data_IF_097331187965
#
_entry.id   IF_097331187965
#
_cell.length_a   1.000
_cell.length_b   1.000
_cell.length_c   1.000
_cell.angle_alpha   90.00
_cell.angle_beta   90.00
_cell.angle_gamma   90.00
#
_symmetry.space_group_name_H-M   'P 1'
#
loop_
_entity.id
_entity.type
_entity.pdbx_description
1 polymer ?
#
# COMPACT_ATOMS: atom_id res chain seq x y z
N UNK A 1 -20.05 4.42 -30.63
CA UNK A 1 -21.55 4.49 -31.35
C UNK A 1 -22.28 5.61 -30.72
N UNK A 2 -22.63 6.86 -31.42
CA UNK A 2 -23.35 7.90 -31.06
C UNK A 2 -25.35 7.45 -30.74
N UNK A 3 -24.84 7.94 -29.39
CA UNK A 3 -27.01 7.41 -29.11
C UNK A 3 -26.74 8.99 -27.86
N UNK A 4 -26.82 10.22 -28.40
CA UNK A 4 -27.88 10.97 -27.98
C UNK A 4 -29.25 10.95 -28.02
N UNK A 5 -29.45 10.21 -26.76
CA UNK A 5 -31.06 10.17 -26.28
C UNK A 5 -31.06 12.06 -26.27
N UNK A 6 -32.34 12.39 -26.80
CA UNK A 6 -33.05 13.53 -26.97
C UNK A 6 -33.59 13.44 -25.68
N UNK A 7 -33.08 14.13 -24.25
CA UNK A 7 -33.87 14.26 -23.47
C UNK A 7 -34.20 16.04 -23.53
N UNK A 8 -35.33 16.61 -23.92
CA UNK A 8 -35.85 17.95 -23.29
C UNK A 8 -36.10 18.02 -22.05
N UNK A 9 -35.06 18.90 -21.66
CA UNK A 9 -35.25 20.25 -20.65
C UNK A 9 -33.69 20.97 -20.41
N UNK A 10 -34.30 22.11 -20.75
CA UNK A 10 -33.81 23.58 -20.87
C UNK A 10 -32.02 23.80 -21.31
N UNK A 11 -31.86 22.65 -22.06
CA UNK A 11 -30.19 22.43 -22.82
C UNK A 11 -29.63 23.30 -24.08
N UNK A 12 -29.17 24.44 -24.19
CA UNK A 12 -28.29 25.04 -25.10
C UNK A 12 -27.98 23.48 -25.97
N UNK A 13 -27.91 23.91 -27.51
CA UNK A 13 -27.79 22.99 -28.82
C UNK A 13 -26.57 22.64 -28.55
N UNK A 14 -26.38 21.04 -27.99
CA UNK A 14 -24.76 20.55 -28.19
C UNK A 14 -24.19 19.86 -29.83
N UNK A 15 -23.59 20.95 -29.82
CA UNK A 15 -22.40 20.09 -30.91
C UNK A 15 -21.41 19.52 -30.74
N UNK A 16 -21.50 18.30 -32.33
CA UNK A 16 -20.56 17.52 -32.17
C UNK A 16 -19.61 18.39 -33.52
N UNK A 17 -18.16 18.93 -33.00
CA UNK A 17 -17.30 19.40 -33.43
C UNK A 17 -16.09 18.89 -33.78
N UNK A 18 -15.32 18.61 -34.12
CA UNK A 18 -13.93 17.89 -34.52
C UNK A 18 -13.88 16.88 -33.39
N UNK A 19 -14.77 15.79 -33.31
CA UNK A 19 -14.91 15.18 -32.43
C UNK A 19 -15.16 15.86 -30.58
N UNK A 20 -15.37 16.93 -30.64
CA UNK A 20 -15.55 17.41 -29.85
C UNK A 20 -16.67 17.75 -28.87
N UNK A 21 -17.68 17.73 -27.78
CA UNK A 21 -18.72 17.97 -27.80
C UNK A 21 -18.89 19.09 -27.33
N UNK A 22 -19.69 20.32 -27.85
CA UNK A 22 -19.64 21.70 -27.37
C UNK A 22 -20.62 22.07 -26.90
N UNK A 23 -21.15 22.99 -25.57
CA UNK A 23 -22.55 22.68 -25.08
C UNK A 23 -21.98 24.57 -24.58
N UNK A 24 -23.44 25.31 -24.89
CA UNK A 24 -22.96 26.64 -24.75
C UNK A 24 -24.22 26.96 -24.22
N UNK A 25 -24.31 27.27 -22.63
CA UNK A 25 -25.15 27.67 -21.50
C UNK A 25 -24.93 28.56 -20.55
N UNK A 26 -26.42 29.04 -20.31
CA UNK A 26 -26.69 30.36 -19.68
C UNK A 26 -27.19 30.21 -18.40
N UNK A 27 -26.07 30.12 -17.72
CA UNK A 27 -26.49 30.50 -15.99
C UNK A 27 -26.82 31.53 -15.15
N UNK A 28 -27.92 31.71 -14.67
CA UNK A 28 -28.31 33.40 -14.42
C UNK A 28 -27.47 33.02 -12.75
N UNK A 29 -27.39 34.67 -12.15
CA UNK A 29 -26.64 34.49 -10.93
C UNK A 29 -27.29 33.57 -10.01
N UNK A 30 -27.09 33.03 -9.42
CA UNK A 30 -27.74 32.28 -7.87
C UNK A 30 -28.54 30.80 -8.42
N UNK A 31 -28.18 30.64 -9.71
CA UNK A 31 -28.48 29.25 -10.10
C UNK A 31 -27.24 28.66 -10.71
N UNK A 32 -28.09 26.96 -10.22
CA UNK A 32 -27.05 25.73 -10.85
C UNK A 32 -27.84 24.98 -12.00
N UNK A 33 -26.26 24.52 -12.47
CA UNK A 33 -26.95 23.48 -13.90
C UNK A 33 -25.82 22.37 -13.55
N UNK A 34 -26.67 21.29 -13.29
CA UNK A 34 -25.66 20.18 -13.62
C UNK A 34 -25.52 19.56 -15.08
N UNK A 35 -24.12 18.97 -15.10
CA UNK A 35 -23.91 18.41 -16.60
C UNK A 35 -23.83 16.95 -16.08
N UNK A 36 -24.07 16.32 -16.50
CA UNK A 36 -24.37 14.92 -16.58
C UNK A 36 -23.65 13.71 -17.30
N UNK A 37 -22.57 13.09 -17.08
CA UNK A 37 -21.63 12.35 -18.09
C UNK A 37 -21.68 10.44 -17.55
N UNK A 38 -22.21 9.97 -18.35
CA UNK A 38 -22.48 8.40 -18.21
C UNK A 38 -21.71 7.58 -19.02
N UNK A 39 -20.62 6.89 -18.20
CA UNK A 39 -19.54 5.90 -18.66
C UNK A 39 -20.01 4.63 -17.58
N UNK A 40 -20.61 3.62 -19.09
CA UNK A 40 -20.90 2.42 -18.27
C UNK A 40 -20.53 1.12 -19.88
N UNK A 41 -19.71 0.02 -19.20
CA UNK A 41 -19.35 -1.39 -20.06
C UNK A 41 -20.86 -2.12 -20.64
N UNK A 42 -22.59 -1.41 -20.16
CA UNK A 42 -23.34 -1.96 -20.27
C UNK A 42 -24.45 -0.55 -21.21
N UNK A 43 -25.29 -1.21 -21.57
CA UNK A 43 -25.92 0.09 -22.62
C UNK A 43 -27.01 0.76 -20.99
N UNK A 44 -26.80 2.41 -21.29
CA UNK A 44 -27.22 2.94 -20.54
C UNK A 44 -28.33 3.14 -19.78
N UNK A 45 -28.82 3.32 -19.07
CA UNK A 45 -30.60 2.59 -18.92
C UNK A 45 -31.51 4.40 -18.84
N UNK A 46 -32.69 4.44 -18.07
CA UNK A 46 -33.06 5.96 -17.89
C UNK A 46 -31.83 6.94 -17.30
N UNK A 47 -32.13 8.41 -17.83
CA UNK A 47 -31.25 9.36 -17.66
C UNK A 47 -31.18 9.38 -15.63
N UNK A 48 -29.96 9.64 -15.23
CA UNK A 48 -29.47 9.68 -13.81
C UNK A 48 -30.03 11.08 -13.58
N UNK A 49 -31.03 11.30 -12.23
CA UNK A 49 -30.98 12.60 -11.53
C UNK A 49 -30.46 13.25 -10.60
N UNK A 50 -29.53 13.84 -10.99
CA UNK A 50 -27.79 14.00 -10.77
C UNK A 50 -28.32 14.71 -8.84
N UNK A 51 -29.28 15.34 -8.66
CA UNK A 51 -29.57 15.25 -7.37
C UNK A 51 -29.94 14.22 -6.30
N UNK A 52 -30.34 13.50 -6.85
CA UNK A 52 -30.92 12.07 -5.81
C UNK A 52 -29.66 11.31 -5.43
N UNK A 53 -28.42 11.18 -7.44
CA UNK A 53 -27.95 10.49 -7.39
C UNK A 53 -26.24 10.99 -6.29
N UNK A 54 -26.11 12.50 -6.55
CA UNK A 54 -25.63 13.01 -5.48
C UNK A 54 -25.77 12.63 -3.67
N UNK A 55 -27.44 13.22 -3.35
CA UNK A 55 -27.47 12.49 -2.15
C UNK A 55 -27.44 10.79 -1.49
N UNK A 56 -27.84 9.90 -2.87
CA UNK A 56 -27.19 8.61 -2.29
C UNK A 56 -26.09 8.22 -2.45
N UNK A 57 -25.12 8.84 -2.75
CA UNK A 57 -23.76 8.38 -2.93
C UNK A 57 -23.10 8.96 -1.80
N UNK A 58 -23.36 10.74 -1.10
CA UNK A 58 -23.29 11.02 0.43
C UNK A 58 -23.48 10.19 1.49
N UNK A 59 -24.65 9.65 1.18
CA UNK A 59 -25.24 8.56 2.29
C UNK A 59 -24.38 7.55 2.44
N UNK A 60 -24.10 6.70 1.11
CA UNK A 60 -23.33 5.66 0.98
C UNK A 60 -21.85 5.30 1.59
N UNK A 61 -21.34 7.33 1.20
CA UNK A 61 -19.73 7.25 1.83
C UNK A 61 -19.98 7.63 3.32
N UNK A 62 -21.10 8.41 4.12
CA UNK A 62 -21.21 8.96 4.91
C UNK A 62 -21.25 8.04 6.21
N UNK A 63 -22.07 6.12 5.74
CA UNK A 63 -22.46 4.99 6.24
C UNK A 63 -21.31 4.24 6.19
N UNK A 64 -20.49 4.16 4.98
CA UNK A 64 -19.42 3.12 4.90
C UNK A 64 -17.70 3.52 5.47
N UNK A 65 -17.63 4.78 5.83
CA UNK A 65 -16.67 5.57 6.38
C UNK A 65 -16.49 5.93 8.12
N UNK A 66 -15.99 4.59 8.88
CA UNK A 66 -16.03 4.56 10.30
C UNK A 66 -15.32 6.29 10.71
N UNK A 67 -15.52 6.06 12.08
CA UNK A 67 -15.01 7.60 12.80
C UNK A 67 -13.66 7.23 13.48
N UNK A 68 -13.03 7.96 13.59
CA UNK A 68 -11.10 7.49 13.95
C UNK A 68 -11.02 8.69 15.12
N UNK A 69 -11.93 8.69 15.86
CA UNK A 69 -11.82 9.67 16.97
C UNK A 69 -10.70 9.70 17.87
N UNK A 70 -10.34 8.31 18.25
CA UNK A 70 -9.04 8.22 18.96
C UNK A 70 -7.98 7.90 18.02
N UNK A 71 -8.27 8.49 17.02
CA UNK A 71 -6.78 8.48 16.09
C UNK A 71 -5.86 9.85 16.44
N UNK A 72 -4.45 9.72 16.16
CA UNK A 72 -3.71 11.14 16.39
C UNK A 72 -4.03 12.25 14.98
N UNK A 73 -4.71 11.82 14.03
CA UNK A 73 -5.31 12.76 12.72
C UNK A 73 -6.44 12.40 12.61
N UNK A 74 -7.81 12.43 12.89
CA UNK A 74 -8.99 11.73 12.97
C UNK A 74 -10.01 12.40 11.22
N UNK A 75 -9.50 13.24 10.90
CA UNK A 75 -10.20 13.37 9.71
C UNK A 75 -9.38 12.94 8.42
N UNK A 76 -7.93 12.73 9.08
CA UNK A 76 -6.80 12.20 7.73
C UNK A 76 -6.90 10.64 7.85
N UNK A 77 -7.26 10.01 9.13
CA UNK A 77 -7.77 8.61 8.71
C UNK A 77 -8.87 8.13 8.26
N UNK A 78 -10.04 9.28 8.57
CA UNK A 78 -10.85 8.95 7.93
C UNK A 78 -11.05 9.56 6.26
N UNK A 79 -9.79 9.92 5.18
CA UNK A 79 -9.72 9.92 4.62
C UNK A 79 -9.23 8.99 3.94
N UNK A 80 -7.97 9.08 4.64
CA UNK A 80 -7.21 7.54 3.95
C UNK A 80 -8.41 6.44 4.22
N UNK A 81 -8.69 5.92 5.04
CA UNK A 81 -9.84 5.37 4.96
C UNK A 81 -10.91 4.80 3.49
N UNK A 82 -11.23 6.46 3.67
CA UNK A 82 -12.29 6.55 2.30
C UNK A 82 -11.38 5.95 0.77
N UNK A 83 -10.31 6.19 0.61
CA UNK A 83 -9.24 6.48 -0.11
C UNK A 83 -9.21 4.86 -0.71
N UNK A 84 -8.54 4.01 0.61
CA UNK A 84 -8.75 2.54 0.29
C UNK A 84 -9.86 1.70 0.15
N UNK A 85 -11.06 2.26 1.28
CA UNK A 85 -12.44 2.00 0.56
C UNK A 85 -12.70 1.84 -1.19
N UNK A 86 -12.56 3.32 -1.58
CA UNK A 86 -12.51 3.46 -3.14
C UNK A 86 -11.59 3.10 -3.91
N UNK A 87 -10.65 2.14 -3.81
CA UNK A 87 -9.56 1.91 -4.67
C UNK A 87 -9.95 0.17 -4.22
N UNK A 88 -10.70 -0.31 -3.72
CA UNK A 88 -10.53 -1.47 -3.20
C UNK A 88 -12.18 -2.02 -4.14
N UNK A 89 -12.11 -3.03 -4.61
CA UNK A 89 -13.39 -3.40 -5.93
C UNK A 89 -14.09 -4.12 -4.82
N UNK A 90 -15.89 -4.79 -5.30
CA UNK A 90 -16.79 -6.05 -4.78
C UNK A 90 -16.15 -6.93 -4.43
N UNK A 91 -14.98 -7.24 -5.45
CA UNK A 91 -14.18 -8.58 -4.67
C UNK A 91 -13.50 -8.81 -3.52
N UNK A 92 -12.68 -7.38 -3.12
CA UNK A 92 -12.24 -7.52 -2.08
C UNK A 92 -10.77 -6.97 -2.73
N UNK A 93 -10.21 -6.99 -3.89
CA UNK A 93 -9.02 -6.79 -4.57
C UNK A 93 -8.92 -4.89 -4.37
N UNK A 94 -7.77 -4.89 -3.58
CA UNK A 94 -7.51 -3.19 -3.83
C UNK A 94 -6.23 -3.04 -4.52
N UNK A 95 -6.77 -2.05 -5.68
CA UNK A 95 -5.31 -1.66 -6.45
C UNK A 95 -4.29 -0.55 -5.77
N UNK A 96 -2.71 -0.85 -6.27
CA UNK A 96 -2.02 -0.20 -5.46
C UNK A 96 -2.08 1.26 -5.96
N UNK A 97 -2.39 1.47 -6.97
CA UNK A 97 -2.49 3.04 -7.32
C UNK A 97 -4.27 3.57 -8.60
N UNK A 98 -4.77 4.26 -8.19
CA UNK A 98 -6.16 4.31 -9.04
C UNK A 98 -5.96 5.04 -10.37
N UNK A 99 -4.23 5.63 -10.45
CA UNK A 99 -3.42 5.56 -11.90
C UNK A 99 -2.84 5.22 -12.36
N UNK A 100 -2.18 5.69 -13.60
CA UNK A 100 -1.28 4.47 -14.56
C UNK A 100 -0.56 6.22 -15.10
N UNK A 101 0.79 6.02 -15.71
CA UNK A 101 1.81 6.85 -16.43
C UNK A 101 1.88 8.25 -15.32
N UNK A 102 1.10 8.29 -14.30
CA UNK A 102 2.10 9.17 -13.75
C UNK A 102 3.67 9.21 -13.30
N UNK A 103 4.46 10.11 -13.63
CA UNK A 103 5.48 9.58 -13.86
C UNK A 103 6.43 9.78 -12.27
N UNK A 104 7.22 9.10 -11.89
CA UNK A 104 7.97 9.23 -10.58
C UNK A 104 9.27 10.31 -11.05
N UNK A 105 9.94 9.99 -12.04
CA UNK A 105 10.72 10.80 -12.43
C UNK A 105 10.39 11.08 -14.49
N UNK A 106 9.66 11.85 -14.75
CA UNK A 106 9.13 12.51 -16.53
C UNK A 106 10.33 12.15 -17.29
N UNK A 107 11.76 12.56 -17.02
CA UNK A 107 12.58 12.46 -18.15
C UNK A 107 13.92 10.88 -18.15
N UNK A 108 13.24 10.60 -17.03
CA UNK A 108 13.54 9.18 -16.97
C UNK A 108 12.87 7.85 -17.24
N UNK A 109 11.43 8.41 -18.19
CA UNK A 109 10.18 7.47 -18.55
C UNK A 109 9.48 6.49 -17.32
N UNK A 110 9.80 6.81 -16.28
CA UNK A 110 9.83 6.47 -15.10
C UNK A 110 8.49 6.08 -14.69
N UNK A 111 7.57 5.59 -14.99
CA UNK A 111 6.09 5.14 -15.14
C UNK A 111 5.47 3.97 -15.03
N UNK A 112 4.58 3.53 -14.33
CA UNK A 112 4.00 2.08 -14.04
C UNK A 112 2.88 1.81 -13.69
N UNK A 113 2.23 1.11 -14.38
CA UNK A 113 0.28 0.96 -14.35
C UNK A 113 0.14 -0.11 -12.82
N UNK A 114 -0.10 0.86 -12.02
CA UNK A 114 -0.04 0.65 -10.70
C UNK A 114 -1.94 0.11 -10.09
N UNK A 115 -2.65 -0.38 -11.46
CA UNK A 115 -4.46 -0.27 -11.30
C UNK A 115 -4.20 -2.35 -11.08
N UNK A 116 -3.12 -3.05 -10.18
CA UNK A 116 -3.30 -4.06 -10.12
C UNK A 116 -3.01 -4.11 -8.35
N UNK A 117 -3.65 -5.39 -8.28
CA UNK A 117 -3.61 -5.53 -6.80
C UNK A 117 -2.29 -6.27 -6.39
N UNK A 118 -1.23 -5.65 -5.86
CA UNK A 118 0.02 -6.36 -4.93
C UNK A 118 -0.84 -7.42 -3.60
N UNK A 119 -0.33 -8.28 -3.06
CA UNK A 119 -0.81 -9.24 -1.91
C UNK A 119 -0.60 -8.19 -0.87
N UNK A 120 0.62 -7.58 -1.25
CA UNK A 120 1.76 -7.01 0.44
C UNK A 120 1.05 -5.95 0.79
N UNK A 121 0.23 -4.95 -0.45
CA UNK A 121 -0.16 -3.93 -0.66
C UNK A 121 -1.22 -4.24 -0.21
N UNK A 122 -2.21 -5.13 -0.31
CA UNK A 122 -3.25 -5.67 0.36
C UNK A 122 -3.21 -6.44 1.70
N UNK A 123 -2.01 -6.77 2.34
CA UNK A 123 -2.01 -7.10 3.75
C UNK A 123 -1.48 -5.56 4.57
N UNK A 124 -0.87 -4.37 3.57
CA UNK A 124 -0.79 -3.45 4.73
C UNK A 124 -1.94 -3.06 4.80
N UNK A 125 -3.06 -2.65 4.05
CA UNK A 125 -4.56 -1.97 4.09
C UNK A 125 -5.03 -2.86 5.17
N UNK A 126 -5.20 -4.31 4.46
CA UNK A 126 -5.77 -5.12 6.08
C UNK A 126 -4.90 -4.97 7.49
N UNK A 127 -4.03 -4.87 7.42
CA UNK A 127 -3.69 -4.35 9.03
C UNK A 127 -3.79 -3.43 9.49
N UNK A 128 -4.12 -2.12 8.70
CA UNK A 128 -3.85 -1.09 8.69
C UNK A 128 -5.63 -0.73 9.65
N UNK A 129 -6.86 -2.05 8.67
CA UNK A 129 -7.87 -1.92 9.12
C UNK A 129 -8.16 -2.96 10.27
N UNK A 130 -7.13 -3.31 10.67
CA UNK A 130 -7.25 -4.52 12.01
C UNK A 130 -6.34 -3.75 13.25
N UNK A 131 -6.55 -3.06 12.81
CA UNK A 131 -5.29 -2.07 14.67
C UNK A 131 -6.15 -2.34 15.67
N UNK A 132 -7.38 -1.74 15.85
CA UNK A 132 -8.23 -1.26 16.91
C UNK A 132 -9.50 -2.57 17.24
N UNK A 133 -10.07 -2.38 15.93
CA UNK A 133 -11.25 -3.41 15.53
C UNK A 133 -11.11 -3.77 14.12
N UNK A 134 -11.72 -5.00 13.66
CA UNK A 134 -11.68 -5.60 12.39
C UNK A 134 -12.85 -4.56 11.57
N UNK A 135 -12.16 -3.62 10.25
CA UNK A 135 -13.14 -3.17 9.68
C UNK A 135 -13.53 -3.97 8.67
N UNK A 136 -14.51 -3.54 7.61
CA UNK A 136 -14.28 -4.13 6.61
C UNK A 136 -13.55 -4.55 5.25
N UNK A 137 -13.02 -3.53 5.27
CA UNK A 137 -11.28 -3.90 4.44
C UNK A 137 -10.15 -5.35 5.13
N UNK A 138 -10.23 -5.51 6.12
CA UNK A 138 -9.42 -6.50 6.55
C UNK A 138 -10.29 -7.38 6.24
N UNK A 139 -11.46 -8.02 6.29
CA UNK A 139 -12.18 -9.10 6.02
C UNK A 139 -12.19 -9.35 4.28
N UNK A 140 -12.35 -8.34 3.50
CA UNK A 140 -12.20 -8.14 2.30
C UNK A 140 -10.95 -8.45 1.48
N UNK A 141 -9.85 -8.10 2.74
CA UNK A 141 -8.37 -8.05 2.16
C UNK A 141 -7.93 -9.50 2.75
N UNK A 142 -8.41 -10.12 3.41
CA UNK A 142 -8.42 -11.55 3.45
C UNK A 142 -9.28 -12.48 2.66
N UNK A 143 -10.28 -12.39 2.28
CA UNK A 143 -11.33 -13.04 1.38
C UNK A 143 -10.36 -12.89 0.21
N UNK A 144 -9.82 -11.78 0.05
CA UNK A 144 -9.35 -11.47 -1.78
C UNK A 144 -8.06 -12.73 -1.50
N UNK A 145 -7.41 -12.30 -0.20
CA UNK A 145 -5.81 -12.96 -0.52
C UNK A 145 -5.78 -15.00 -0.08
N UNK A 146 -7.09 -14.88 0.21
CA UNK A 146 -7.33 -16.63 0.50
C UNK A 146 -7.83 -17.38 -0.77
N UNK A 147 -8.76 -16.50 -1.55
CA UNK A 147 -9.04 -17.20 -2.65
C UNK A 147 -7.46 -16.98 -3.85
N UNK A 148 -6.80 -16.14 -3.79
CA UNK A 148 -5.73 -16.30 -4.79
C UNK A 148 -4.63 -17.55 -3.66
N UNK A 149 -4.55 -17.71 -2.89
CA UNK A 149 -3.55 -18.65 -2.32
C UNK A 149 -4.34 -20.19 -2.76
N UNK A 150 -5.63 -20.06 -2.28
CA UNK A 150 -5.94 -21.56 -2.56
C UNK A 150 -6.00 -21.27 -4.65
N UNK A 151 -6.53 -20.86 -5.25
CA UNK A 151 -6.23 -20.90 -6.50
C UNK A 151 -4.98 -21.35 -7.26
N UNK A 152 -4.02 -20.40 -7.01
CA UNK A 152 -2.75 -20.68 -7.86
C UNK A 152 -1.77 -21.56 -6.76
N UNK A 153 -1.80 -21.99 -5.43
CA UNK A 153 -0.97 -22.45 -4.74
C UNK A 153 0.56 -22.26 -4.69
N UNK A 154 1.32 -23.33 -4.62
CA UNK A 154 2.53 -22.96 -5.18
C UNK A 154 3.18 -22.27 -6.46
N UNK A 155 2.14 -21.47 -7.39
CA UNK A 155 2.28 -20.75 -8.35
C UNK A 155 2.06 -19.08 -8.13
N UNK A 156 1.92 -18.80 -6.46
CA UNK A 156 1.07 -17.83 -5.93
C UNK A 156 2.01 -16.57 -6.43
N UNK A 157 0.93 -15.51 -7.44
CA UNK A 157 1.68 -14.79 -7.68
C UNK A 157 1.95 -13.40 -6.98
N UNK A 158 2.86 -12.01 -6.85
CA UNK A 158 3.12 -11.01 -5.91
C UNK A 158 1.89 -10.10 -6.34
N UNK A 159 1.53 -9.91 -7.60
CA UNK A 159 0.22 -9.43 -7.91
C UNK A 159 -0.72 -9.80 -8.70
N UNK A 160 -2.13 -9.14 -8.67
CA UNK A 160 -3.23 -9.97 -9.66
C UNK A 160 -4.28 -8.45 -10.00
N UNK A 161 -5.00 -8.87 -11.65
CA UNK A 161 -6.14 -7.90 -11.39
C UNK A 161 -7.02 -8.22 -10.58
N UNK A 162 -8.17 -7.31 -10.52
CA UNK A 162 -9.32 -7.16 -9.48
C UNK A 162 -10.40 -8.68 -9.93
N UNK A 163 -9.89 -9.10 -10.97
CA UNK A 163 -11.02 -10.51 -11.24
C UNK A 163 -9.69 -11.45 -11.04
N UNK A 164 -8.72 -11.55 -10.34
CA UNK A 164 -7.64 -12.56 -9.77
C UNK A 164 -7.33 -13.22 -10.48
N UNK A 165 -7.36 -12.83 -11.96
CA UNK A 165 -5.90 -12.79 -13.33
C UNK A 165 -4.62 -12.37 -12.78
N UNK A 166 -3.64 -12.96 -13.66
CA UNK A 166 -2.02 -12.18 -13.34
C UNK A 166 -2.34 -10.95 -14.06
N UNK A 167 -1.88 -9.98 -13.91
CA UNK A 167 -1.63 -8.51 -14.72
C UNK A 167 -1.08 -8.87 -16.11
N UNK A 168 -1.51 -8.22 -17.52
CA UNK A 168 -1.08 -8.29 -18.49
C UNK A 168 -0.01 -8.06 -18.75
N UNK A 169 1.06 -8.40 -19.66
CA UNK A 169 2.51 -8.24 -19.82
C UNK A 169 2.23 -6.32 -20.54
N UNK A 170 3.23 -5.86 -19.92
CA UNK A 170 3.78 -4.84 -20.92
C UNK A 170 3.07 -4.31 -21.99
N UNK A 171 2.60 -3.61 -22.50
CA UNK A 171 2.74 -2.98 -24.12
C UNK A 171 1.95 -1.67 -24.21
N UNK A 172 2.42 -0.67 -25.21
CA UNK A 172 2.30 0.38 -25.47
C UNK A 172 1.09 0.79 -25.84
N UNK A 173 0.08 1.61 -25.43
CA UNK A 173 -0.98 1.85 -26.14
C UNK A 173 -0.86 2.88 -26.99
N UNK A 174 -1.64 2.87 -28.32
CA UNK A 174 -1.74 4.07 -29.41
C UNK A 174 -2.25 5.49 -28.60
N UNK A 175 -2.18 5.94 -27.80
CA UNK A 175 -2.46 7.44 -26.78
C UNK A 175 -1.65 8.11 -26.73
N UNK A 176 -1.37 9.69 -26.29
CA UNK A 176 -0.45 10.09 -25.73
C UNK A 176 0.12 9.65 -24.29
N UNK A 177 0.94 9.87 -23.98
CA UNK A 177 1.32 9.44 -22.35
C UNK A 177 1.49 10.62 -21.69
N UNK A 178 1.80 10.91 -20.31
CA UNK A 178 2.60 11.90 -19.82
C UNK A 178 3.54 12.65 -20.60
N UNK A 179 3.50 13.82 -20.56
CA UNK A 179 4.79 14.92 -21.17
C UNK A 179 6.20 13.92 -19.82
N UNK A 180 6.52 13.68 -21.02
CA UNK A 180 8.28 12.37 -20.50
C UNK A 180 8.21 11.22 -19.78
N UNK A 181 7.01 10.78 -19.51
CA UNK A 181 6.78 9.61 -19.34
C UNK A 181 6.43 8.87 -20.88
N UNK A 182 5.95 7.64 -20.36
CA UNK A 182 5.42 6.54 -21.30
C UNK A 182 4.32 6.20 -21.18
N UNK A 183 3.70 5.35 -22.33
CA UNK A 183 1.99 5.10 -22.52
C UNK A 183 1.75 3.59 -22.80
N UNK A 184 2.71 2.98 -21.40
CA UNK A 184 2.97 1.76 -21.16
C UNK A 184 1.98 1.06 -20.27
N UNK A 185 0.89 0.16 -20.38
CA UNK A 185 0.09 -0.63 -19.45
C UNK A 185 0.33 -2.00 -19.80
N UNK A 186 0.00 -2.48 -18.17
CA UNK A 186 0.58 -3.70 -17.90
C UNK A 186 1.55 -3.75 -17.03
N UNK A 187 1.94 -4.50 -16.95
CA UNK A 187 3.26 -4.92 -15.29
C UNK A 187 4.48 -6.33 -15.36
N UNK A 188 5.70 -5.50 -14.99
CA UNK A 188 6.67 -6.63 -15.10
C UNK A 188 6.59 -7.67 -14.23
N UNK A 189 6.26 -7.29 -13.35
CA UNK A 189 5.62 -7.84 -11.64
C UNK A 189 4.83 -9.58 -12.11
N UNK A 190 4.35 -9.64 -13.18
CA UNK A 190 3.95 -10.59 -13.73
C UNK A 190 4.85 -12.00 -13.56
N UNK A 191 5.81 -11.57 -14.05
CA UNK A 191 7.51 -12.49 -14.25
C UNK A 191 7.91 -12.65 -12.64
N UNK A 192 7.57 -11.75 -11.61
CA UNK A 192 8.49 -11.90 -10.38
C UNK A 192 7.85 -12.80 -9.35
N UNK A 193 8.86 -13.58 -8.50
CA UNK A 193 8.56 -13.89 -7.11
C UNK A 193 9.16 -12.69 -5.98
N UNK A 194 8.11 -12.40 -5.19
CA UNK A 194 8.63 -11.98 -4.08
C UNK A 194 7.98 -12.38 -3.04
N UNK A 195 9.23 -12.48 -1.62
CA UNK A 195 9.27 -13.53 -0.88
C UNK A 195 8.10 -12.86 0.69
N UNK A 196 8.71 -11.70 0.54
CA UNK A 196 8.47 -10.61 1.65
C UNK A 196 6.96 -10.55 1.45
N UNK A 197 6.16 -10.40 0.57
CA UNK A 197 4.75 -10.85 0.00
C UNK A 197 4.15 -12.37 0.77
N UNK A 198 4.72 -13.17 1.07
CA UNK A 198 4.24 -14.05 1.89
C UNK A 198 4.19 -13.87 3.30
N UNK A 199 5.35 -13.41 3.70
CA UNK A 199 5.58 -12.97 5.26
C UNK A 199 4.30 -11.69 5.69
N UNK A 200 4.35 -10.94 4.59
CA UNK A 200 2.83 -10.09 4.58
C UNK A 200 1.44 -10.75 4.86
N UNK A 201 1.60 -11.87 3.89
CA UNK A 201 0.06 -12.05 3.98
C UNK A 201 -0.37 -12.90 5.40
N UNK A 202 0.65 -13.57 5.95
CA UNK A 202 0.83 -13.90 7.09
C UNK A 202 0.44 -13.01 8.36
N UNK A 203 1.18 -12.11 8.25
CA UNK A 203 0.45 -10.85 8.99
C UNK A 203 -1.12 -10.58 9.14
N UNK A 204 -1.06 -10.33 7.82
CA UNK A 204 -2.74 -10.22 7.45
C UNK A 204 -3.62 -11.24 8.04
N UNK A 205 -2.92 -12.38 7.82
CA UNK A 205 -4.01 -13.52 8.36
C UNK A 205 -3.76 -13.34 10.00
N UNK A 206 -3.11 -13.33 10.90
CA UNK A 206 -2.76 -12.90 12.19
C UNK A 206 -3.49 -11.63 12.54
N UNK A 207 -3.35 -10.36 11.74
CA UNK A 207 -4.53 -9.55 12.11
C UNK A 207 -5.89 -10.13 12.26
N UNK A 208 -6.56 -10.92 11.27
CA UNK A 208 -7.77 -11.15 11.18
C UNK A 208 -7.75 -12.15 12.19
N UNK A 209 -7.15 -13.09 12.50
CA UNK A 209 -6.68 -14.05 13.84
C UNK A 209 -6.86 -13.64 15.33
N UNK A 210 -6.88 -12.05 15.52
CA UNK A 210 -6.66 -11.27 16.61
C UNK A 210 -7.93 -10.92 17.25
N UNK A 211 -8.85 -11.12 15.70
CA UNK A 211 -10.26 -10.21 16.08
C UNK A 211 -11.27 -11.59 15.80
N UNK A 212 -11.06 -12.79 15.86
CA UNK A 212 -11.74 -14.35 16.06
C UNK A 212 -12.13 -14.43 13.96
N UNK A 213 -11.98 -13.85 13.28
CA UNK A 213 -12.64 -13.36 11.72
C UNK A 213 -11.66 -14.52 11.26
N UNK A 214 -10.99 -15.41 11.38
CA UNK A 214 -10.57 -16.45 10.45
C UNK A 214 -11.65 -17.39 10.01
N UNK A 215 -11.79 -17.68 9.25
CA UNK A 215 -12.20 -19.06 8.69
C UNK A 215 -11.19 -20.39 8.48
N UNK A 216 -12.37 -20.97 8.55
CA UNK A 216 -11.02 -22.50 8.26
C UNK A 216 -10.29 -22.66 6.47
N UNK A 217 -11.21 -21.99 6.32
CA UNK A 217 -10.29 -21.57 4.84
C UNK A 217 -9.04 -20.91 4.90
N UNK A 218 -9.05 -19.78 5.71
CA UNK A 218 -8.16 -18.84 6.17
C UNK A 218 -7.22 -19.73 6.50
N UNK A 219 -7.38 -20.14 7.70
CA UNK A 219 -6.20 -21.11 8.17
C UNK A 219 -5.80 -21.65 7.51
N UNK A 220 -6.58 -22.82 6.94
CA UNK A 220 -5.81 -23.84 5.64
C UNK A 220 -5.01 -23.01 4.62
N UNK A 221 -5.60 -21.70 4.37
CA UNK A 221 -4.61 -20.77 3.31
C UNK A 221 -3.26 -20.37 4.09
N UNK A 222 -3.32 -19.73 4.86
CA UNK A 222 -1.98 -19.57 6.10
C UNK A 222 -1.11 -20.63 6.30
N UNK A 223 -1.60 -21.72 6.19
CA UNK A 223 -0.64 -23.38 6.45
C UNK A 223 0.11 -23.35 5.33
N UNK A 224 -1.02 -23.08 4.03
CA UNK A 224 -0.22 -23.55 2.93
C UNK A 224 0.99 -22.10 2.19
N UNK A 225 0.87 -20.92 3.00
CA UNK A 225 1.58 -19.72 2.77
C UNK A 225 2.99 -20.19 3.64
N UNK A 226 3.00 -20.37 4.99
CA UNK A 226 4.24 -21.40 5.57
C UNK A 226 4.64 -22.38 4.67
N UNK A 227 4.14 -23.27 4.13
CA UNK A 227 4.72 -23.76 3.38
C UNK A 227 5.75 -23.83 2.13
N UNK A 228 4.76 -22.69 1.42
CA UNK A 228 5.75 -21.75 0.53
C UNK A 228 6.60 -21.07 1.16
N UNK A 229 7.05 -20.40 2.50
CA UNK A 229 8.38 -19.91 2.67
C UNK A 229 9.06 -21.06 3.17
N UNK A 230 8.47 -22.14 3.11
CA UNK A 230 9.67 -23.39 3.65
C UNK A 230 10.28 -23.65 2.85
N UNK A 231 9.91 -23.92 1.51
CA UNK A 231 10.04 -24.03 0.43
C UNK A 231 11.51 -22.90 -0.58
N UNK A 232 10.38 -21.64 -0.40
CA UNK A 232 10.98 -20.79 -1.03
C UNK A 232 12.46 -19.65 -0.17
N UNK A 233 12.49 -19.62 1.15
CA UNK A 233 13.19 -18.70 2.04
C UNK A 233 14.92 -18.53 2.11
N UNK A 234 15.33 -20.21 1.37
CA UNK A 234 17.03 -19.90 0.55
C UNK A 234 17.24 -19.16 -1.08
N UNK A 235 15.81 -19.43 -1.71
CA UNK A 235 16.25 -18.91 -2.88
C UNK A 235 16.36 -17.03 -3.18
N UNK A 236 16.82 -16.72 -4.12
CA UNK A 236 16.51 -15.44 -4.47
C UNK A 236 15.36 -15.20 -4.62
N UNK A 237 15.08 -13.45 -4.65
CA UNK A 237 13.44 -13.20 -4.91
C UNK A 237 13.96 -11.59 -5.18
N UNK A 238 12.86 -10.97 -5.80
CA UNK A 238 12.95 -9.64 -6.45
C UNK A 238 12.44 -8.62 -4.96
N UNK A 239 12.56 -9.21 -4.32
CA UNK A 239 11.96 -8.34 -2.67
C UNK A 239 10.79 -7.21 -2.94
N UNK A 240 11.07 -6.67 -1.98
CA UNK A 240 9.98 -5.49 -1.60
C UNK A 240 9.98 -4.14 -2.94
N UNK A 241 11.04 -4.11 -2.73
CA UNK A 241 11.25 -2.69 -4.15
C UNK A 241 11.28 -3.44 -5.69
N UNK A 242 11.09 -4.56 -6.12
CA UNK A 242 11.47 -5.26 -6.76
C UNK A 242 12.63 -4.77 -8.37
N UNK A 243 13.92 -4.54 -7.32
CA UNK A 243 14.96 -4.23 -8.65
C UNK A 243 15.48 -5.50 -9.13
N UNK A 244 15.65 -6.56 -8.53
CA UNK A 244 16.90 -7.66 -8.99
C UNK A 244 16.37 -9.21 -7.96
N UNK A 245 16.44 -10.46 -8.18
CA UNK A 245 16.30 -11.54 -7.51
C UNK A 245 18.09 -11.38 -6.96
N UNK A 246 17.68 -11.29 -5.67
CA UNK A 246 18.34 -11.15 -4.50
C UNK A 246 18.27 -11.78 -3.72
N UNK A 247 19.21 -11.91 -2.35
CA UNK A 247 18.67 -12.63 -1.09
C UNK A 247 18.59 -11.37 -0.26
N UNK A 248 17.63 -10.57 -0.52
CA UNK A 248 16.72 -9.50 0.67
C UNK A 248 16.80 -9.81 1.91
N UNK A 249 17.14 -9.36 2.78
CA UNK A 249 17.40 -9.06 3.93
C UNK A 249 15.82 -8.94 4.23
N UNK A 250 15.71 -7.49 3.74
CA UNK A 250 13.77 -7.49 4.38
C UNK A 250 13.15 -8.87 3.79
N UNK A 251 12.85 -9.28 3.10
CA UNK A 251 11.79 -10.73 2.62
C UNK A 251 11.74 -11.60 3.68
N UNK A 252 13.25 -12.04 4.17
CA UNK A 252 13.42 -12.82 5.28
C UNK A 252 13.16 -12.66 6.72
N UNK A 253 13.00 -11.44 7.08
CA UNK A 253 12.61 -10.47 8.29
C UNK A 253 11.23 -10.83 8.01
N UNK A 254 10.76 -10.43 7.03
CA UNK A 254 9.26 -10.12 6.69
C UNK A 254 8.54 -11.45 7.08
N UNK A 255 8.84 -12.49 6.56
CA UNK A 255 8.84 -14.00 7.00
C UNK A 255 8.95 -14.15 8.20
N UNK A 256 9.76 -14.04 8.89
CA UNK A 256 10.28 -14.34 10.20
C UNK A 256 8.70 -13.41 11.23
N UNK A 257 8.57 -12.55 10.51
CA UNK A 257 7.65 -11.68 11.14
C UNK A 257 5.78 -12.44 11.43
N UNK A 258 6.09 -12.25 10.04
CA UNK A 258 4.09 -13.27 9.49
C UNK A 258 4.16 -14.53 10.24
N UNK A 259 5.65 -15.49 10.22
CA UNK A 259 5.51 -16.75 11.02
C UNK A 259 5.44 -16.49 12.32
N UNK A 260 6.33 -15.84 13.11
CA UNK A 260 5.92 -15.93 14.59
C UNK A 260 4.21 -15.17 14.85
N UNK A 261 3.71 -14.17 14.06
CA UNK A 261 2.42 -13.52 14.55
C UNK A 261 1.21 -14.79 13.99
N UNK A 262 1.38 -15.51 12.80
CA UNK A 262 0.87 -16.07 12.25
C UNK A 262 0.64 -17.84 13.59
N UNK A 263 1.60 -18.17 13.78
CA UNK A 263 1.63 -19.67 14.90
C UNK A 263 0.76 -19.34 15.83
N UNK A 264 -0.17 -18.26 16.50
CA UNK A 264 -0.96 -18.60 17.47
C UNK A 264 -2.45 -18.80 16.94
N UNK A 265 -2.86 -18.91 15.57
CA UNK A 265 -4.06 -18.84 14.66
C UNK A 265 -3.52 -20.12 14.05
N UNK A 266 -2.25 -20.94 14.07
CA UNK A 266 -2.70 -21.79 13.55
C UNK A 266 -3.08 -23.64 14.16
N UNK A 267 -3.16 -24.65 14.06
CA UNK A 267 -3.01 -25.63 14.71
C UNK A 267 -1.54 -26.26 15.17
N UNK A 268 -1.70 -26.36 16.47
CA UNK A 268 -0.70 -26.87 17.46
C UNK A 268 0.83 -27.69 16.88
N UNK A 269 0.30 -28.10 15.54
CA UNK A 269 1.49 -29.21 15.03
C UNK A 269 2.30 -27.71 13.55
N UNK A 270 1.84 -27.04 13.21
CA UNK A 270 1.80 -26.15 12.51
C UNK A 270 2.81 -24.88 13.00
N UNK A 271 1.62 -24.61 14.13
CA UNK A 271 2.47 -23.68 15.05
C UNK A 271 3.42 -23.48 15.58
N UNK A 272 4.38 -25.14 15.52
CA UNK A 272 5.64 -25.47 16.50
C UNK A 272 6.42 -25.38 15.37
N UNK A 273 6.54 -25.86 13.74
CA UNK A 273 6.83 -25.75 12.97
C UNK A 273 6.87 -24.39 12.26
N UNK A 274 6.17 -23.35 12.61
CA UNK A 274 6.60 -22.00 12.01
C UNK A 274 7.24 -21.76 12.70
N UNK A 275 7.25 -21.50 13.98
CA UNK A 275 8.01 -21.03 14.91
C UNK A 275 9.80 -21.23 14.60
N UNK A 276 9.16 -22.77 14.65
CA UNK A 276 11.35 -23.16 14.32
C UNK A 276 11.80 -22.57 12.59
N UNK A 277 10.89 -22.81 11.89
CA UNK A 277 10.90 -22.05 10.62
C UNK A 277 11.42 -20.65 10.45
N UNK A 278 10.54 -19.73 11.18
CA UNK A 278 11.06 -18.10 11.90
C UNK A 278 12.65 -18.26 12.31
N UNK A 279 13.08 -19.18 13.41
CA UNK A 279 14.03 -19.09 14.15
C UNK A 279 15.46 -19.66 13.11
N UNK A 280 15.01 -20.46 12.63
CA UNK A 280 15.85 -20.76 11.32
C UNK A 280 16.32 -19.98 10.50
N UNK A 281 15.83 -18.80 9.85
CA UNK A 281 15.55 -17.81 8.85
C UNK A 281 16.03 -16.81 9.81
N UNK A 282 16.05 -16.38 11.25
CA UNK A 282 16.78 -15.57 11.73
C UNK A 282 17.85 -15.70 11.51
N UNK A 283 18.42 -17.13 12.25
CA UNK A 283 19.65 -17.17 12.49
C UNK A 283 20.22 -17.00 11.19
N UNK A 284 19.85 -17.68 10.11
CA UNK A 284 20.56 -17.49 8.77
C UNK A 284 21.03 -15.68 8.43
N UNK A 285 19.61 -15.48 8.65
CA UNK A 285 19.58 -13.83 8.42
C UNK A 285 21.11 -12.85 9.52
N UNK A 286 20.56 -13.37 10.47
CA UNK A 286 21.98 -12.75 11.50
C UNK A 286 23.50 -13.18 11.12
N UNK A 287 23.40 -14.49 10.68
CA UNK A 287 24.45 -14.45 10.63
C UNK A 287 25.08 -13.56 8.84
N UNK A 288 24.43 -13.43 8.18
CA UNK A 288 24.91 -13.09 6.78
C UNK A 288 24.30 -11.54 7.03
N UNK A 289 24.13 -10.73 7.39
CA UNK A 289 23.36 -9.62 6.85
C UNK A 289 23.24 -8.77 8.14
N UNK A 290 24.59 -8.54 9.41
CA UNK A 290 24.58 -7.67 9.74
C UNK A 290 26.12 -6.66 9.57
N UNK A 291 26.15 -5.47 9.50
CA UNK A 291 26.96 -4.98 9.48
C UNK A 291 28.54 -4.96 11.21
N UNK A 292 28.96 -4.16 10.93
CA UNK A 292 29.68 -4.26 11.97
C UNK A 292 29.40 -3.71 12.99
N UNK A 293 28.11 -2.76 13.05
CA UNK A 293 27.85 -1.78 13.68
C UNK A 293 26.60 -2.17 14.41
N UNK A 294 26.31 -3.76 13.93
CA UNK A 294 24.94 -4.31 14.31
C UNK A 294 23.85 -4.22 13.31
N UNK A 295 23.95 -3.23 12.20
CA UNK A 295 22.95 -3.07 11.90
C UNK A 295 22.83 -3.99 10.53
N UNK A 296 20.98 -4.41 10.25
CA UNK A 296 21.18 -5.24 9.10
C UNK A 296 21.39 -4.48 7.76
N UNK A 297 22.24 -4.71 7.40
CA UNK A 297 22.10 -4.66 5.42
C UNK A 297 21.23 -5.03 4.47
N UNK A 298 21.37 -4.48 3.43
CA UNK A 298 20.13 -4.59 2.82
C UNK A 298 20.20 -6.09 2.38
N UNK A 299 21.00 -6.57 1.55
CA UNK A 299 21.58 -7.97 1.32
C UNK A 299 22.90 -8.31 1.97
N UNK A 300 23.42 -9.71 1.88
CA UNK A 300 24.68 -9.97 2.52
C UNK A 300 25.75 -9.63 1.23
N UNK A 301 25.95 -9.60 0.09
CA UNK A 301 26.68 -8.76 -0.65
C UNK A 301 27.09 -7.30 -1.05
N UNK A 302 25.63 -6.68 -0.47
CA UNK A 302 26.29 -5.50 -0.40
C UNK A 302 25.73 -4.68 0.56
N UNK A 303 26.86 -3.64 1.16
CA UNK A 303 26.69 -2.66 1.97
C UNK A 303 25.82 -1.71 1.84
N UNK A 304 25.57 -1.27 3.04
CA UNK A 304 24.12 0.13 2.59
C UNK A 304 22.73 -0.33 3.43
N UNK A 305 22.27 0.16 4.37
CA UNK A 305 20.70 0.19 4.43
C UNK A 305 19.40 0.48 3.58
N UNK A 306 18.66 -0.08 4.56
CA UNK A 306 17.24 -0.27 3.39
C UNK A 306 16.16 0.22 4.21
N UNK A 307 15.20 1.34 4.37
CA UNK A 307 14.17 1.69 5.24
C UNK A 307 12.78 0.83 5.27
N UNK A 308 13.05 0.12 4.33
CA UNK A 308 11.92 -1.15 4.60
C UNK A 308 12.36 -1.95 5.68
N UNK A 309 13.55 -2.10 6.19
CA UNK A 309 14.13 -2.82 7.52
C UNK A 309 13.53 -2.16 8.61
N UNK A 310 12.81 -1.37 8.57
CA UNK A 310 12.00 -0.85 10.12
C UNK A 310 10.94 -1.11 10.36
N UNK A 311 10.32 -2.04 9.04
CA UNK A 311 8.94 -2.87 9.21
C UNK A 311 9.05 -4.13 9.95
N UNK A 312 9.46 -5.04 10.08
CA UNK A 312 9.94 -6.30 10.88
C UNK A 312 10.07 -6.21 12.12
N UNK A 313 10.41 -5.40 12.76
CA UNK A 313 10.46 -5.36 14.15
C UNK A 313 8.93 -4.61 14.33
N UNK A 314 8.78 -3.83 13.86
CA UNK A 314 7.13 -3.07 14.06
C UNK A 314 6.14 -4.60 13.96
N UNK A 315 6.59 -5.48 13.19
CA UNK A 315 5.36 -6.31 12.91
C UNK A 315 5.71 -8.19 13.88
N UNK A 316 6.76 -7.80 14.53
CA UNK A 316 7.65 -8.59 15.48
C UNK A 316 8.25 -10.29 15.03
N UNK A 317 9.27 -9.40 14.21
CA UNK A 317 9.97 -10.54 13.55
C UNK A 317 11.55 -10.41 15.09
N UNK A 318 11.68 -9.01 15.19
CA UNK A 318 12.81 -9.16 16.71
C UNK A 318 11.92 -7.70 17.64
N UNK A 319 12.38 -7.86 19.18
CA UNK A 319 12.55 -6.82 19.46
C UNK A 319 12.27 -5.25 18.86
N UNK A 320 11.43 -4.15 18.79
CA UNK A 320 12.04 -3.13 18.57
C UNK A 320 13.25 -2.61 19.04
N UNK A 321 13.10 -2.79 20.60
CA UNK A 321 14.44 -2.34 21.30
C UNK A 321 15.63 -3.18 21.58
N UNK A 322 15.58 -4.69 20.38
CA UNK A 322 16.99 -4.80 20.31
C UNK A 322 17.66 -4.54 19.47
N UNK A 323 19.06 -4.35 20.07
CA UNK A 323 20.12 -3.75 19.54
C UNK A 323 20.32 -3.46 18.20
N UNK A 324 20.56 -4.57 17.22
CA UNK A 324 19.96 -4.66 15.97
C UNK A 324 18.70 -4.32 14.84
N UNK A 325 17.24 -3.71 16.06
CA UNK A 325 16.74 -3.24 15.28
C UNK A 325 16.88 -1.40 15.82
N UNK A 326 17.53 -1.27 16.77
CA UNK A 326 17.82 0.16 17.19
C UNK A 326 19.48 1.10 16.50
N UNK A 327 20.14 -0.11 15.93
CA UNK A 327 21.36 0.05 14.92
C UNK A 327 20.77 0.48 13.56
N UNK A 328 19.71 -0.57 13.07
CA UNK A 328 18.80 -0.51 11.84
C UNK A 328 18.23 1.05 11.68
N UNK A 329 17.77 0.90 12.86
CA UNK A 329 16.50 2.60 13.41
C UNK A 329 18.01 3.92 12.48
N UNK A 330 18.82 3.78 14.02
CA UNK A 330 19.96 5.01 13.25
C UNK A 330 20.56 4.96 12.26
N UNK A 331 21.04 3.72 11.54
CA UNK A 331 21.71 4.12 9.86
C UNK A 331 20.21 4.29 9.23
N UNK A 332 19.13 3.71 9.10
CA UNK A 332 18.28 4.97 8.19
C UNK A 332 18.00 6.09 8.38
N UNK A 333 17.78 6.62 9.95
CA UNK A 333 18.11 8.06 9.93
C UNK A 333 19.01 8.66 9.55
N UNK A 334 20.60 8.38 9.89
CA UNK A 334 21.24 8.85 9.47
C UNK A 334 22.05 9.03 7.86
N UNK A 335 21.87 7.85 7.26
CA UNK A 335 21.80 7.77 6.02
C UNK A 335 21.39 8.08 4.95
N UNK A 336 20.01 8.22 5.09
CA UNK A 336 18.57 7.47 3.92
C UNK A 336 17.74 8.84 4.25
N UNK A 337 17.95 10.10 4.90
CA UNK A 337 17.30 11.17 5.27
C UNK A 337 17.76 12.68 4.44
N UNK A 338 16.60 12.90 3.82
CA UNK A 338 17.05 14.75 3.45
C UNK A 338 15.56 16.00 3.87
N UNK A 339 15.90 16.67 4.30
CA UNK A 339 14.74 17.47 5.30
C UNK A 339 13.60 17.18 5.92
N UNK A 340 13.73 15.62 6.42
CA UNK A 340 13.05 14.42 7.24
C UNK A 340 11.96 13.74 6.33
N UNK A 341 12.59 13.42 5.04
CA UNK A 341 11.68 12.53 4.19
C UNK A 341 12.82 11.44 4.34
N UNK A 342 12.11 9.97 3.85
CA UNK A 342 13.25 9.11 3.88
C UNK A 342 13.53 8.27 2.44
N UNK A 343 14.60 7.84 2.32
CA UNK A 343 14.56 7.68 0.69
C UNK A 343 14.60 5.85 1.28
N UNK A 344 14.18 5.20 -0.04
CA UNK A 344 14.53 3.33 0.24
C UNK A 344 15.96 3.29 0.76
N UNK A 345 16.49 3.19 -0.11
CA UNK A 345 18.29 3.39 -0.27
C UNK A 345 18.81 3.86 -1.17
N UNK A 346 20.28 4.02 -0.39
CA UNK A 346 21.14 4.90 -1.88
C UNK A 346 21.45 4.39 -2.85
N UNK A 347 21.28 4.62 -4.06
CA UNK A 347 21.60 4.37 -5.44
C UNK A 347 22.98 4.51 -5.46
N UNK A 348 23.77 2.95 -5.98
CA UNK A 348 25.07 3.27 -6.36
C UNK A 348 25.60 4.14 -7.09
N UNK A 349 27.05 4.97 -6.25
CA UNK A 349 27.19 6.50 -7.05
C UNK A 349 26.64 7.51 -7.22
N UNK A 350 25.40 7.63 -6.65
CA UNK A 350 24.40 8.89 -6.74
C UNK A 350 24.13 9.20 -5.46
N UNK A 351 24.01 10.76 -5.29
CA UNK A 351 23.46 11.08 -4.25
C UNK A 351 21.80 10.94 -3.88
N UNK A 352 21.24 11.41 -2.13
CA UNK A 352 20.15 10.89 -2.15
C UNK A 352 19.25 12.11 -3.51
N UNK A 353 18.21 11.52 -3.80
CA UNK A 353 17.42 12.32 -4.59
C UNK A 353 17.58 12.41 -5.96
N UNK A 354 19.08 12.03 -6.49
CA UNK A 354 19.46 11.98 -7.78
C UNK A 354 18.62 11.00 -8.73
N UNK A 355 18.70 9.94 -8.18
CA UNK A 355 17.63 8.33 -9.09
C UNK A 355 16.43 8.28 -8.88
N UNK A 356 16.02 9.12 -7.60
CA UNK A 356 14.70 9.09 -7.12
C UNK A 356 13.69 9.78 -6.27
N UNK A 357 12.71 10.52 -5.83
CA UNK A 357 12.25 10.76 -5.07
C UNK A 357 12.22 10.05 -3.61
N UNK A 358 11.94 10.97 -2.63
CA UNK A 358 11.70 10.35 -1.21
C UNK A 358 10.59 9.32 -1.23
N UNK A 359 10.64 8.24 -0.56
CA UNK A 359 9.14 7.28 -0.51
C UNK A 359 8.56 7.50 1.23
N UNK A 360 7.56 8.11 0.47
CA UNK A 360 6.33 8.46 2.20
C UNK A 360 6.13 7.09 3.04
N UNK A 361 5.88 6.52 1.98
CA UNK A 361 5.59 4.98 3.05
C UNK A 361 6.70 4.50 4.05
N UNK A 362 7.86 4.98 3.95
CA UNK A 362 9.38 5.06 4.62
C UNK A 362 9.13 5.93 5.85
N UNK A 363 8.85 7.02 5.81
CA UNK A 363 8.79 7.72 6.48
C UNK A 363 7.67 7.73 7.93
N UNK A 364 6.64 6.99 7.37
CA UNK A 364 5.59 6.75 8.15
C UNK A 364 6.18 5.37 8.95
N UNK A 365 6.81 4.39 8.04
CA UNK A 365 7.75 3.22 8.65
C UNK A 365 8.78 3.71 9.80
N UNK A 366 9.41 4.76 9.71
CA UNK A 366 10.48 5.50 11.18
C UNK A 366 9.28 5.81 12.43
N UNK A 367 8.02 6.28 12.03
CA UNK A 367 7.26 7.03 12.95
C UNK A 367 6.72 5.39 14.07
N UNK A 368 6.66 4.90 12.62
CA UNK A 368 6.07 3.52 13.52
C UNK A 368 7.13 2.43 14.07
N UNK A 369 8.34 2.57 14.01
CA UNK A 369 9.62 2.26 14.29
C UNK A 369 9.88 2.92 15.64
N UNK A 370 9.85 4.25 15.71
CA UNK A 370 10.13 5.43 17.14
C UNK A 370 9.38 5.02 18.04
N UNK A 371 7.76 4.97 17.42
CA UNK A 371 6.72 4.63 18.41
C UNK A 371 6.79 3.25 18.83
N UNK A 372 7.00 2.40 18.41
CA UNK A 372 7.48 0.50 18.84
C UNK A 372 8.57 0.81 19.77
N UNK A 373 9.88 1.38 19.67
CA UNK A 373 11.13 1.52 20.56
C UNK A 373 10.86 2.60 21.65
N UNK A 374 9.64 3.18 21.84
CA UNK A 374 8.84 3.51 23.46
C UNK A 374 9.86 5.56 22.86
N UNK A 375 9.90 5.65 21.43
CA UNK A 375 9.89 7.09 21.22
C UNK A 375 8.77 7.81 20.73
N UNK A 376 8.06 8.18 21.67
CA UNK A 376 6.69 8.82 20.85
C UNK A 376 6.95 10.15 20.60
N UNK A 377 7.53 10.90 21.06
CA UNK A 377 7.48 12.76 20.94
C UNK A 377 8.50 12.38 19.10
N UNK A 378 9.50 11.75 18.97
CA UNK A 378 10.07 11.42 17.62
C UNK A 378 9.12 10.31 16.22
N UNK A 379 7.94 9.91 17.02
CA UNK A 379 6.78 9.12 16.41
C UNK A 379 6.43 9.59 15.92
N UNK A 380 5.70 11.20 16.80
CA UNK A 380 4.52 12.33 16.25
C UNK A 380 5.73 13.03 15.16
N UNK A 381 6.39 13.30 15.29
CA UNK A 381 7.70 14.29 14.42
C UNK A 381 7.72 13.96 13.13
N UNK A 382 7.76 12.89 13.21
CA UNK A 382 8.41 11.81 11.77
C UNK A 382 6.46 11.64 11.06
N UNK A 383 5.63 11.29 12.18
CA UNK A 383 4.16 11.05 11.38
C UNK A 383 3.83 12.65 10.58
N UNK A 384 3.73 13.74 11.25
CA UNK A 384 3.37 15.19 10.91
C UNK A 384 4.38 15.68 10.19
N UNK A 385 6.10 15.32 9.93
CA UNK A 385 6.43 15.58 8.69
C UNK A 385 6.04 14.38 7.19
N UNK A 386 5.57 13.43 7.40
CA UNK A 386 5.03 12.75 5.91
C UNK A 386 3.57 13.30 6.46
N UNK A 387 2.98 13.83 6.92
CA UNK A 387 1.30 14.35 6.38
C UNK A 387 1.70 15.73 5.97
N UNK A 388 2.88 16.45 6.07
CA UNK A 388 2.46 17.67 5.11
C UNK A 388 3.54 17.61 3.96
N UNK A 389 3.67 16.35 3.58
CA UNK A 389 4.07 16.18 1.99
C UNK A 389 2.40 16.36 1.25
N UNK A 390 1.48 16.29 1.56
CA UNK A 390 0.00 16.22 0.84
C UNK A 390 -0.54 17.46 0.77
N UNK A 391 -1.08 17.73 -0.50
CA UNK A 391 -1.51 18.96 -0.50
C UNK A 391 -3.26 19.28 -0.42
N UNK A 392 -4.41 20.01 -0.65
CA UNK A 392 -5.56 20.23 -0.31
C UNK A 392 -6.23 18.90 -0.68
N UNK A 393 -6.06 18.19 -1.62
CA UNK A 393 -6.68 17.29 -2.13
C UNK A 393 -6.19 15.46 -0.58
N UNK A 394 -5.25 15.86 0.01
CA UNK A 394 -4.48 14.63 0.70
C UNK A 394 -4.73 13.32 0.29
N UNK A 395 -4.33 13.57 -1.02
CA UNK A 395 -3.83 12.19 -1.71
C UNK A 395 -2.42 11.79 -1.61
N UNK A 396 -1.84 10.97 -1.04
CA UNK A 396 -0.52 10.32 -1.26
C UNK A 396 -0.08 9.69 -2.72
N UNK A 397 0.84 10.37 -3.54
CA UNK A 397 1.77 9.33 -4.24
C UNK A 397 2.72 8.60 -3.31
N UNK A 398 3.33 7.81 -4.27
CA UNK A 398 4.58 7.50 -3.85
C UNK A 398 5.43 8.11 -3.31
N UNK A 399 6.09 8.84 -4.53
CA UNK A 399 7.59 9.84 -3.81
C UNK A 399 6.78 10.90 -3.85
N UNK A 400 8.12 11.45 -3.21
CA UNK A 400 8.33 12.71 -2.56
C UNK A 400 9.24 13.67 -3.61
N UNK A 401 9.37 14.80 -4.10
CA UNK A 401 10.82 15.14 -4.89
C UNK A 401 10.66 16.32 -3.67
N UNK A 402 11.84 16.18 -2.43
CA UNK A 402 12.07 16.93 -1.88
C UNK A 402 12.89 17.99 -2.37
N UNK A 403 13.16 18.68 -3.00
CA UNK A 403 13.66 19.89 -3.88
C UNK A 403 12.50 20.75 -4.63
N UNK A 404 11.77 19.65 -4.86
CA UNK A 404 11.09 20.66 -5.65
C UNK A 404 9.72 20.62 -4.38
N UNK A 405 9.89 19.91 -3.66
CA UNK A 405 8.64 19.64 -2.57
C UNK A 405 7.13 19.74 -3.50
N UNK A 406 7.16 18.60 -4.29
CA UNK A 406 6.21 17.96 -5.35
C UNK A 406 6.14 16.49 -5.48
N UNK A 407 4.72 16.00 -4.57
CA UNK A 407 4.71 14.69 -4.95
C UNK A 407 4.82 14.00 -6.49
N UNK A 408 5.27 13.04 -6.40
CA UNK A 408 5.71 12.03 -7.72
C UNK A 408 5.06 10.85 -7.78
N UNK A 409 4.59 10.19 -9.39
CA UNK A 409 4.45 8.89 -9.37
C UNK A 409 2.63 8.42 -9.45
N UNK A 410 2.45 7.45 -9.17
CA UNK A 410 1.01 7.80 -9.12
C UNK A 410 0.26 7.69 -7.98
N UNK A 411 -1.34 8.17 -7.83
CA UNK A 411 -1.81 8.26 -6.98
C UNK A 411 -3.88 8.01 -7.18
N UNK A 412 -4.17 8.29 -5.53
CA UNK A 412 -3.95 7.84 -4.49
C UNK A 412 -3.03 6.48 -4.85
N UNK A 413 -1.70 6.21 -3.60
CA UNK A 413 -1.10 5.31 -3.41
C UNK A 413 -1.17 4.28 -1.95
N UNK A 414 -2.31 3.22 -2.40
CA UNK A 414 -2.84 2.36 -1.00
C UNK A 414 -1.61 2.18 -0.17
N UNK A 415 -0.58 1.42 -0.53
CA UNK A 415 0.02 1.72 0.93
C UNK A 415 0.51 2.34 2.18
N UNK A 416 1.08 3.90 1.21
CA UNK A 416 1.31 5.04 1.65
C UNK A 416 0.11 5.36 2.95
N UNK A 417 -1.61 5.19 2.39
CA UNK A 417 -2.57 5.58 2.88
C UNK A 417 -2.83 4.52 4.28
N UNK A 418 -2.30 3.69 3.57
CA UNK A 418 -2.59 2.34 5.12
C UNK A 418 -1.76 2.78 5.82
N UNK A 419 -0.05 2.69 6.04
CA UNK A 419 0.51 2.76 6.67
C UNK A 419 0.58 4.31 7.69
N UNK A 420 -0.16 5.63 7.24
CA UNK A 420 -0.94 6.73 7.58
C UNK A 420 -1.61 6.17 8.42
N UNK A 421 -3.00 5.44 8.05
CA UNK A 421 -3.91 4.98 9.19
C UNK A 421 -3.36 4.33 10.05
N UNK A 422 -2.80 3.57 10.11
CA UNK A 422 -1.64 2.63 10.65
C UNK A 422 -1.14 3.46 12.18
N UNK A 423 -0.25 4.45 11.39
CA UNK A 423 0.45 5.22 12.54
C UNK A 423 -0.28 6.09 13.18
N UNK A 424 -1.42 6.48 12.00
CA UNK A 424 -2.29 7.73 13.05
C UNK A 424 -3.43 6.85 14.43
N UNK A 425 -3.73 5.23 13.87
CA UNK A 425 -4.43 4.85 15.26
C UNK A 425 -3.38 4.34 16.04
N UNK A 426 -1.98 3.92 16.19
CA UNK A 426 -0.91 3.09 17.18
C UNK A 426 -0.52 4.57 17.76
N UNK A 427 -0.59 5.60 16.85
CA UNK A 427 -0.18 7.24 18.09
C UNK A 427 -1.29 7.70 19.02
N UNK A 428 -2.59 6.98 18.53
CA UNK A 428 -4.12 7.60 19.55
C UNK A 428 -3.91 7.13 20.74
N UNK A 429 -3.35 5.67 20.74
CA UNK A 429 -3.60 4.48 21.94
C UNK A 429 -2.46 5.21 22.85
N UNK A 430 -1.60 5.73 22.19
CA UNK A 430 -0.66 6.24 23.10
C UNK A 430 -0.98 7.90 24.03
N UNK A 431 -2.10 8.33 23.32
CA UNK A 431 -2.54 9.62 23.62
C UNK A 431 -3.01 9.38 24.65
N UNK A 432 -4.25 8.34 24.83
CA UNK A 432 -5.56 7.22 25.58
C UNK A 432 -5.00 7.02 26.55
N UNK A 433 -3.51 6.42 26.85
CA UNK A 433 -2.98 5.75 27.77
C UNK A 433 -2.03 7.08 29.06
N UNK A 434 -1.73 7.53 28.58
CA UNK A 434 -1.07 9.48 29.00
C UNK A 434 -2.05 10.25 29.21
N UNK A 435 -3.75 9.74 29.10
CA UNK A 435 -4.72 11.04 29.53
C UNK A 435 -4.85 11.68 29.21
N UNK A 436 -4.10 12.02 27.56
CA UNK A 436 -4.22 13.36 26.92
C UNK A 436 -5.21 13.67 26.60
N UNK A 437 -6.44 12.80 26.09
CA UNK A 437 -8.03 13.21 25.49
C UNK A 437 -8.71 12.62 26.71
#
# INVERSE_FOLDING_TARGET
RDGLADGEEHGGDAEVHDGRLRLRLEVPPHERHNLVLEIGARELGEPVDPGRAWQSTESAWTSAVPKFADSAAPHDSQHAYAVLRGMTAPGGGMVAAATLGLPERAEAGRNFDYRYVWLRDQAYAGIANGVHQPLDLLDEAVAFTTARVQDDGDRLAPAYRLDGQRPPKEHTLDLPGYPGGQNVVGNWVRGQFQLDMLGEVLQLYATSGRHDHLRSDDVAAATRVVDLIEQRWRKPDAGVWEIEDAWWTHSRLACVAGLRSAADHLGDSHAGRASALADAIMAETSRRCLDDDGAWLQRPDRAGVDAALLLPPVRGALSPTDPRSLATLRAVTDELVEDGYVYRYQADGLPLGDAEGAFLMCGFAVSLAKLAAGDTVEAYRWFERQRAAVGPPRLFAEEFDVRQHQLRGNLPQAFVHALMLESSLRLGETEQGMGLK
#
